data_IF_361689893597
#
_entry.id   IF_361689893597
#
_cell.length_a   1.000
_cell.length_b   1.000
_cell.length_c   1.000
_cell.angle_alpha   90.00
_cell.angle_beta   90.00
_cell.angle_gamma   90.00
#
_symmetry.space_group_name_H-M   'P 1'
#
loop_
_entity.id
_entity.type
_entity.pdbx_description
1 polymer ?
#
# COMPACT_ATOMS: atom_id res chain seq x y z
N UNK A 1 -19.30 4.55 -10.47
CA UNK A 1 -19.06 4.95 -8.92
C UNK A 1 -18.24 4.36 -8.15
N UNK A 2 -17.35 5.00 -7.24
CA UNK A 2 -16.63 4.32 -6.60
C UNK A 2 -17.91 3.73 -5.38
N UNK A 3 -17.21 2.24 -5.14
CA UNK A 3 -17.93 1.49 -4.14
C UNK A 3 -17.73 2.59 -2.42
N UNK A 4 -18.41 3.09 -1.94
CA UNK A 4 -18.52 4.08 -0.94
C UNK A 4 -19.09 3.33 0.39
N UNK A 5 -18.68 3.11 1.67
CA UNK A 5 -19.66 2.75 2.79
C UNK A 5 -19.59 3.78 3.50
N UNK A 6 -20.49 3.76 4.32
CA UNK A 6 -20.59 4.38 5.70
C UNK A 6 -19.60 4.13 7.24
N UNK A 7 -19.29 5.45 7.73
CA UNK A 7 -17.73 4.91 8.60
C UNK A 7 -18.48 4.41 9.58
N UNK A 8 -19.36 4.28 9.97
CA UNK A 8 -19.89 2.63 10.88
C UNK A 8 -20.45 1.58 10.77
N UNK A 9 -20.66 1.55 9.11
CA UNK A 9 -20.67 0.65 8.85
C UNK A 9 -18.89 0.05 8.19
N UNK A 10 -18.14 0.61 8.20
CA UNK A 10 -16.60 0.12 8.20
C UNK A 10 -16.13 0.28 9.31
N UNK A 11 -16.66 0.57 10.61
CA UNK A 11 -16.16 0.58 11.84
C UNK A 11 -16.78 -1.08 12.46
N UNK A 12 -17.92 -1.25 11.89
CA UNK A 12 -18.66 -2.94 12.17
C UNK A 12 -17.67 -3.57 11.30
N UNK A 13 -17.51 -3.86 10.35
CA UNK A 13 -16.35 -4.40 9.41
C UNK A 13 -15.13 -4.73 9.63
N UNK A 14 -14.16 -3.37 10.48
CA UNK A 14 -13.35 -3.61 11.17
C UNK A 14 -13.45 -4.13 12.46
N UNK A 15 -14.46 -4.44 12.89
CA UNK A 15 -14.42 -4.79 14.35
C UNK A 15 -13.75 -3.64 15.15
N UNK A 16 -13.80 -2.93 15.18
CA UNK A 16 -13.91 -1.34 15.86
C UNK A 16 -14.61 -0.45 16.94
N UNK A 17 -14.54 0.35 17.55
CA UNK A 17 -15.50 1.35 17.91
C UNK A 17 -15.46 2.42 16.83
N UNK A 18 -16.81 3.29 16.70
CA UNK A 18 -17.03 4.43 15.48
C UNK A 18 -15.04 5.15 15.68
N UNK A 19 -15.15 5.46 17.43
CA UNK A 19 -14.21 6.77 17.63
C UNK A 19 -12.78 5.96 16.63
N UNK A 20 -12.54 4.57 16.53
CA UNK A 20 -10.87 4.40 16.01
C UNK A 20 -11.79 4.61 14.64
N UNK A 21 -12.71 4.14 14.25
CA UNK A 21 -12.86 4.13 12.77
C UNK A 21 -12.82 5.55 12.24
N UNK A 22 -13.52 6.88 12.92
CA UNK A 22 -13.30 8.37 13.18
C UNK A 22 -11.28 8.16 13.09
N UNK A 23 -10.63 7.55 14.21
CA UNK A 23 -9.62 8.15 13.71
C UNK A 23 -8.73 7.41 12.57
N UNK A 24 -8.93 6.28 12.31
CA UNK A 24 -8.48 5.80 11.30
C UNK A 24 -8.72 6.66 9.75
N UNK A 25 -10.09 6.75 9.50
CA UNK A 25 -10.40 8.26 8.34
C UNK A 25 -9.77 9.37 8.52
N UNK A 26 -9.56 10.04 9.70
CA UNK A 26 -8.76 11.43 9.84
C UNK A 26 -7.26 11.14 9.46
N UNK A 27 -6.65 9.70 9.49
CA UNK A 27 -5.43 9.80 9.62
C UNK A 27 -4.94 9.04 7.82
N UNK A 28 -6.14 9.06 7.27
CA UNK A 28 -5.81 8.49 5.36
C UNK A 28 -5.97 7.01 5.22
N UNK A 29 -6.08 6.24 6.39
CA UNK A 29 -5.54 4.55 6.87
C UNK A 29 -6.59 4.05 5.96
N UNK A 30 -8.43 5.09 6.33
CA UNK A 30 -9.61 4.61 5.45
C UNK A 30 -9.40 5.22 3.85
N UNK A 31 -8.31 5.80 3.00
CA UNK A 31 -8.60 6.41 2.15
C UNK A 31 -9.20 7.79 2.00
N UNK A 32 -9.30 8.27 0.54
CA UNK A 32 -10.41 9.35 0.93
C UNK A 32 -11.38 9.98 1.57
N UNK A 33 -11.90 10.46 2.52
CA UNK A 33 -12.99 10.74 3.56
C UNK A 33 -14.07 11.71 2.48
N UNK A 34 -15.18 11.55 2.32
CA UNK A 34 -16.38 12.25 1.67
C UNK A 34 -17.70 12.57 3.11
N UNK A 35 -17.93 13.55 2.52
CA UNK A 35 -18.98 13.99 3.27
C UNK A 35 -20.52 13.57 2.24
N UNK A 36 -21.20 13.21 2.88
CA UNK A 36 -22.84 12.67 1.91
C UNK A 36 -24.07 13.08 2.71
N UNK A 37 -24.03 14.65 3.16
CA UNK A 37 -24.92 15.72 4.26
C UNK A 37 -24.76 15.18 5.27
N UNK A 38 -24.64 14.61 6.39
CA UNK A 38 -24.75 14.49 7.55
C UNK A 38 -23.46 13.01 8.16
N UNK A 39 -23.15 12.47 6.76
CA UNK A 39 -22.96 10.85 6.93
C UNK A 39 -21.50 11.19 6.57
N UNK A 40 -20.47 10.70 6.99
CA UNK A 40 -19.14 10.26 6.68
C UNK A 40 -19.05 9.22 5.87
N UNK A 41 -18.77 8.78 4.72
CA UNK A 41 -17.99 7.76 3.54
C UNK A 41 -17.36 7.56 3.32
N UNK A 42 -16.52 6.25 3.29
CA UNK A 42 -15.11 5.97 2.70
C UNK A 42 -15.01 5.29 1.72
N UNK A 43 -14.06 4.75 1.10
CA UNK A 43 -14.10 3.95 0.15
C UNK A 43 -13.56 2.09 0.31
N UNK A 44 -15.10 1.40 0.20
CA UNK A 44 -15.12 0.20 0.36
C UNK A 44 -13.80 -0.73 0.22
N UNK A 45 -13.09 -0.61 -0.76
CA UNK A 45 -11.72 -0.81 -1.25
C UNK A 45 -10.36 -1.03 0.38
N UNK A 46 -10.70 0.67 0.67
CA UNK A 46 -9.94 0.44 1.79
C UNK A 46 -10.21 0.16 3.16
N UNK A 47 -11.63 0.66 3.34
CA UNK A 47 -11.77 -0.43 4.61
C UNK A 47 -11.14 -2.11 4.54
N UNK A 48 -11.57 -2.72 3.96
CA UNK A 48 -11.34 -4.24 3.06
C UNK A 48 -9.75 -3.93 3.04
N UNK A 49 -8.82 -2.89 2.68
CA UNK A 49 -7.58 -3.48 2.79
C UNK A 49 -7.23 -3.30 4.48
N UNK A 50 -7.47 -2.25 5.27
CA UNK A 50 -7.78 -2.28 6.79
C UNK A 50 -7.88 -2.95 6.93
N UNK A 51 -9.23 -3.84 6.63
CA UNK A 51 -9.51 -5.17 7.28
C UNK A 51 -8.53 -6.38 7.26
N UNK A 52 -7.67 -6.57 5.93
CA UNK A 52 -7.05 -7.44 6.26
C UNK A 52 -5.50 -7.30 6.66
N UNK A 53 -5.20 -6.04 7.03
CA UNK A 53 -4.44 -5.79 7.39
C UNK A 53 -3.95 -6.37 9.20
N UNK A 54 -5.42 -6.13 9.33
CA UNK A 54 -5.86 -6.46 10.83
C UNK A 54 -6.45 -5.01 11.63
N UNK A 55 -7.30 -4.92 12.47
CA UNK A 55 -7.45 -3.76 13.35
C UNK A 55 -7.04 -3.55 14.70
N UNK A 56 -6.52 -4.54 15.15
CA UNK A 56 -5.81 -5.05 16.58
C UNK A 56 -5.20 -4.92 17.27
N UNK A 57 -3.78 -5.33 16.60
CA UNK A 57 -2.12 -5.71 17.13
C UNK A 57 -1.90 -4.18 17.68
N UNK A 58 -1.00 -4.75 19.04
CA UNK A 58 0.12 -3.60 19.98
C UNK A 58 0.74 -3.08 18.94
N UNK A 59 1.26 -2.06 19.33
CA UNK A 59 2.14 -1.41 18.46
C UNK A 59 1.87 0.27 17.38
N UNK A 60 2.58 1.16 17.80
CA UNK A 60 2.23 1.94 17.14
C UNK A 60 3.23 2.20 15.67
N UNK A 61 2.82 2.13 14.80
CA UNK A 61 3.53 2.02 13.24
C UNK A 61 4.60 2.92 13.20
N UNK A 62 5.66 2.43 12.68
CA UNK A 62 7.26 3.23 12.55
C UNK A 62 7.28 4.38 11.45
N UNK A 63 7.71 4.62 11.89
CA UNK A 63 7.98 6.21 10.98
C UNK A 63 8.39 5.40 9.56
N UNK A 64 7.97 6.90 8.60
CA UNK A 64 8.21 6.48 7.17
C UNK A 64 9.83 5.89 7.10
N UNK A 65 10.99 6.01 7.51
CA UNK A 65 12.55 5.91 7.10
C UNK A 65 12.59 4.35 7.79
N UNK A 66 11.85 4.51 9.14
CA UNK A 66 12.25 3.15 9.83
C UNK A 66 11.54 1.84 8.83
N UNK A 67 10.14 2.36 8.41
CA UNK A 67 9.61 1.41 7.61
C UNK A 67 10.49 0.98 6.24
N UNK A 68 10.94 1.62 5.84
CA UNK A 68 11.39 1.70 4.71
C UNK A 68 13.12 0.82 5.33
N UNK A 69 13.73 0.73 6.32
CA UNK A 69 14.82 0.14 6.58
C UNK A 69 14.30 -1.06 6.80
N UNK A 70 13.46 -1.20 8.02
CA UNK A 70 12.77 -3.22 8.03
C UNK A 70 12.17 -3.72 6.41
N UNK A 71 11.81 -2.61 5.41
CA UNK A 71 10.91 -3.73 4.30
C UNK A 71 12.48 -3.72 3.67
N UNK A 72 13.87 -2.74 3.75
CA UNK A 72 14.85 -3.33 3.30
C UNK A 72 15.64 -4.76 3.85
N UNK A 73 15.51 -4.75 5.37
CA UNK A 73 16.26 -5.77 5.85
C UNK A 73 15.20 -7.47 5.23
N UNK A 74 14.18 -7.13 5.42
CA UNK A 74 13.32 -8.34 4.81
C UNK A 74 13.63 -8.52 3.43
N UNK A 75 13.93 -7.41 2.69
CA UNK A 75 13.99 -8.10 1.07
C UNK A 75 15.49 -8.68 0.99
N UNK A 76 16.37 -8.67 2.39
CA UNK A 76 17.55 -9.39 2.20
C UNK A 76 18.92 -8.15 1.60
N UNK A 77 18.16 -6.89 1.73
CA UNK A 77 19.39 -5.88 1.05
C UNK A 77 20.01 -5.20 2.72
N UNK A 78 21.13 -4.31 2.51
CA UNK A 78 21.93 -3.81 3.23
C UNK A 78 21.02 -2.43 3.72
N UNK A 79 20.09 -1.75 4.68
CA UNK A 79 19.93 -0.89 5.13
C UNK A 79 20.55 -0.12 5.35
N UNK A 80 20.28 0.85 5.06
CA UNK A 80 20.83 2.26 5.56
C UNK A 80 20.29 3.15 6.92
N UNK A 81 20.70 2.33 8.23
CA UNK A 81 19.68 3.37 9.17
C UNK A 81 20.58 2.78 11.14
N UNK A 82 20.36 4.02 11.75
CA UNK A 82 20.08 3.55 13.37
C UNK A 82 19.33 2.55 13.78
N UNK A 83 19.71 1.29 14.32
CA UNK A 83 19.41 0.45 15.22
C UNK A 83 19.11 -0.54 14.16
N UNK A 84 19.19 -1.35 12.65
CA UNK A 84 19.43 -2.17 12.22
C UNK A 84 19.13 -3.44 12.78
N UNK A 85 19.96 -3.90 13.46
CA UNK A 85 20.22 -5.21 14.28
C UNK A 85 18.96 -5.35 15.11
N UNK A 86 18.64 -3.93 15.83
CA UNK A 86 17.10 -4.06 16.70
C UNK A 86 16.08 -4.25 15.88
N UNK A 87 16.14 -4.01 14.38
CA UNK A 87 14.81 -3.80 13.36
C UNK A 87 14.65 -5.06 13.04
N UNK A 88 15.43 -6.02 12.70
CA UNK A 88 16.06 -7.19 12.16
C UNK A 88 15.14 -8.33 13.29
N UNK A 89 15.87 -8.01 14.91
CA UNK A 89 15.25 -8.76 15.67
C UNK A 89 13.79 -8.81 15.94
N UNK A 90 13.63 -7.48 16.10
CA UNK A 90 11.94 -7.07 15.72
C UNK A 90 11.05 -7.65 14.86
N UNK A 91 11.86 -7.69 13.82
CA UNK A 91 10.95 -8.45 12.46
C UNK A 91 10.81 -9.65 12.43
N UNK A 92 11.95 -10.21 13.10
CA UNK A 92 12.17 -11.41 13.51
C UNK A 92 11.23 -12.43 13.84
N UNK A 93 10.84 -11.24 15.04
CA UNK A 93 9.65 -11.97 15.99
C UNK A 93 7.81 -11.62 15.62
N UNK A 94 8.00 -10.67 14.88
CA UNK A 94 6.76 -10.38 14.32
C UNK A 94 6.00 -11.39 13.01
N UNK A 95 4.51 -11.85 12.89
CA UNK A 95 3.50 -11.84 12.15
C UNK A 95 3.77 -10.99 10.69
N UNK A 96 3.54 -11.98 10.08
CA UNK A 96 3.12 -10.97 8.10
C UNK A 96 2.26 -9.89 8.43
N UNK A 97 1.27 -9.81 9.29
CA UNK A 97 0.22 -8.78 9.61
C UNK A 97 0.59 -7.83 10.68
N UNK A 98 1.81 -8.09 11.34
CA UNK A 98 2.04 -7.11 12.23
C UNK A 98 3.89 -5.93 11.93
N UNK A 99 4.01 -6.81 10.69
CA UNK A 99 4.94 -6.20 9.64
C UNK A 99 4.22 -5.30 8.73
N UNK A 100 2.91 -5.66 8.35
CA UNK A 100 2.55 -4.42 7.50
C UNK A 100 1.76 -3.52 8.08
N UNK A 101 1.46 -3.68 9.40
CA UNK A 101 0.93 -2.68 10.29
C UNK A 101 1.94 -1.75 10.75
N UNK A 102 3.39 -2.19 11.10
CA UNK A 102 4.57 -1.61 11.51
C UNK A 102 4.79 -0.69 10.35
N UNK A 103 5.06 -1.57 9.05
CA UNK A 103 5.24 -0.66 7.91
C UNK A 103 4.39 0.73 6.86
N UNK A 104 3.17 0.82 7.72
CA UNK A 104 2.23 1.35 7.15
C UNK A 104 2.18 2.71 6.93
N UNK A 105 2.87 3.21 7.46
CA UNK A 105 3.67 4.33 7.11
C UNK A 105 4.54 4.71 6.22
N UNK A 106 4.81 3.79 5.29
CA UNK A 106 5.86 3.60 4.24
C UNK A 106 5.77 4.53 2.83
N UNK A 107 4.14 4.86 2.85
CA UNK A 107 4.24 5.77 1.78
C UNK A 107 2.55 6.28 1.74
N UNK A 108 1.95 7.01 1.39
CA UNK A 108 0.40 7.74 1.32
C UNK A 108 -0.13 7.26 -0.26
N UNK A 109 -1.27 6.78 0.17
CA UNK A 109 -1.61 5.83 -0.52
C UNK A 109 -2.94 6.45 -1.65
N UNK A 110 -2.70 6.70 -2.81
CA UNK A 110 -3.78 7.89 -3.11
C UNK A 110 -4.26 7.14 -4.71
N UNK A 111 -5.61 7.51 -4.60
CA UNK A 111 -6.08 7.04 -5.75
C UNK A 111 -6.66 7.91 -6.83
N UNK A 112 -6.39 8.18 -7.87
CA UNK A 112 -5.85 8.63 -9.08
C UNK A 112 -6.72 8.40 -10.46
N UNK A 113 -6.98 9.36 -11.37
CA UNK A 113 -7.29 9.02 -12.76
C UNK A 113 -6.45 9.76 -13.50
N UNK A 114 -6.12 9.72 -15.41
CA UNK A 114 -5.80 10.44 -16.24
C UNK A 114 -6.96 11.63 -15.98
N UNK A 115 -6.42 12.65 -16.66
CA UNK A 115 -6.82 14.20 -17.04
C UNK A 115 -7.27 13.79 -18.51
N UNK A 116 -5.99 13.04 -19.37
CA UNK A 116 -5.99 12.92 -20.85
C UNK A 116 -6.67 11.66 -21.02
N UNK A 117 -7.38 11.36 -22.16
CA UNK A 117 -7.39 9.99 -22.65
C UNK A 117 -6.46 9.44 -23.13
N UNK A 118 -5.94 8.10 -22.59
CA UNK A 118 -5.22 7.53 -23.73
C UNK A 118 -5.51 5.83 -23.16
N UNK A 119 -5.07 5.21 -24.25
CA UNK A 119 -4.97 3.85 -24.53
C UNK A 119 -4.48 2.92 -23.38
N UNK A 120 -4.85 1.92 -22.31
CA UNK A 120 -4.22 0.85 -21.41
C UNK A 120 -2.92 0.48 -21.62
N UNK A 121 -2.45 0.15 -22.68
CA UNK A 121 -1.01 -0.24 -22.54
C UNK A 121 -0.14 1.26 -22.76
N UNK A 122 -0.71 1.83 -23.26
CA UNK A 122 0.43 3.23 -23.39
C UNK A 122 0.38 3.77 -22.00
N UNK A 123 -1.25 4.06 -21.27
CA UNK A 123 -1.15 4.20 -19.84
C UNK A 123 0.42 3.78 -19.26
N UNK A 124 -0.38 2.26 -18.77
CA UNK A 124 1.21 1.77 -18.21
C UNK A 124 2.61 2.07 -18.51
N UNK A 125 2.93 1.98 -19.84
CA UNK A 125 4.58 2.92 -20.23
C UNK A 125 4.61 3.95 -20.07
N UNK A 126 3.61 5.15 -20.18
CA UNK A 126 3.63 6.43 -19.59
C UNK A 126 3.62 6.28 -18.34
N UNK A 127 3.42 5.90 -17.59
CA UNK A 127 3.43 5.96 -15.91
C UNK A 127 4.63 4.91 -15.52
N UNK A 128 5.48 4.04 -15.91
CA UNK A 128 7.02 3.82 -15.70
C UNK A 128 7.85 4.71 -16.14
N UNK A 129 7.68 5.17 -17.64
CA UNK A 129 8.74 6.07 -17.78
C UNK A 129 8.34 7.44 -17.33
N UNK A 130 7.43 7.83 -16.39
CA UNK A 130 7.45 9.20 -16.08
C UNK A 130 8.00 8.74 -14.06
N UNK A 131 8.43 7.34 -13.54
CA UNK A 131 9.02 7.11 -12.23
C UNK A 131 8.12 5.99 -11.94
N UNK A 132 7.00 5.73 -11.94
CA UNK A 132 6.15 4.98 -11.54
C UNK A 132 6.99 3.28 -11.48
N UNK A 133 6.73 2.49 -10.10
CA UNK A 133 8.00 1.12 -10.06
C UNK A 133 6.55 0.03 -9.79
N UNK A 134 5.89 -0.55 -10.68
CA UNK A 134 5.24 -1.37 -10.51
C UNK A 134 4.99 -2.37 -8.97
N UNK A 135 3.62 -2.07 -7.82
CA UNK A 135 3.77 -3.05 -7.17
C UNK A 135 2.71 -4.52 -7.25
N UNK A 136 2.64 -4.91 -6.46
CA UNK A 136 1.32 -6.05 -6.51
C UNK A 136 1.14 -6.79 -7.57
N UNK A 137 0.19 -6.72 -8.06
CA UNK A 137 -0.17 -7.75 -9.31
C UNK A 137 0.43 -7.21 -10.42
N UNK A 138 0.70 -6.14 -10.53
CA UNK A 138 1.88 -5.35 -11.80
C UNK A 138 3.04 -5.55 -11.70
N UNK A 139 3.79 -5.71 -10.16
CA UNK A 139 5.18 -6.39 -10.54
C UNK A 139 5.67 -7.81 -11.20
N UNK A 140 6.64 -7.54 -11.79
CA UNK A 140 7.47 -9.03 -12.56
C UNK A 140 7.56 -10.09 -11.36
N UNK A 141 7.47 -9.70 -9.95
CA UNK A 141 7.95 -10.39 -8.91
C UNK A 141 6.38 -11.07 -8.68
N UNK A 142 5.28 -11.13 -9.10
CA UNK A 142 4.43 -11.38 -8.83
C UNK A 142 3.68 -12.34 -10.00
N UNK A 143 4.54 -12.73 -10.99
CA UNK A 143 4.37 -13.44 -11.60
C UNK A 143 5.68 -14.52 -11.43
N UNK A 144 6.62 -13.96 -11.29
CA UNK A 144 8.13 -14.87 -10.58
C UNK A 144 7.44 -15.68 -9.25
N UNK A 145 6.37 -15.30 -8.82
CA UNK A 145 5.89 -16.35 -7.41
C UNK A 145 4.35 -16.97 -7.94
N UNK A 146 4.52 -17.13 -9.00
CA UNK A 146 3.22 -17.83 -9.93
C UNK A 146 1.42 -17.52 -9.69
N UNK A 147 2.05 -15.77 -10.08
CA UNK A 147 0.59 -15.34 -9.96
C UNK A 147 0.09 -14.95 -11.58
N UNK A 148 -0.95 -14.74 -11.49
CA UNK A 148 -1.24 -14.51 -13.54
C UNK A 148 -1.33 -13.15 -13.26
N UNK A 149 -0.34 -12.45 -14.32
CA UNK A 149 -0.18 -10.94 -14.60
C UNK A 149 -1.59 -10.61 -15.14
N UNK A 150 -2.29 -10.17 -14.18
CA UNK A 150 -3.93 -9.25 -14.84
C UNK A 150 -3.47 -7.50 -14.68
N UNK A 151 -2.56 -7.01 -15.68
CA UNK A 151 -2.05 -6.02 -15.66
C UNK A 151 -2.74 -4.81 -16.34
N UNK A 152 -4.14 -5.24 -17.09
CA UNK A 152 -4.90 -3.91 -18.11
C UNK A 152 -6.04 -3.20 -16.87
N UNK A 153 -6.72 -4.07 -16.14
CA UNK A 153 -7.67 -3.40 -15.55
C UNK A 153 -7.31 -2.69 -14.27
N UNK A 154 -6.39 -2.61 -13.20
CA UNK A 154 -6.32 -1.79 -12.59
C UNK A 154 -4.24 -0.86 -12.44
N UNK A 155 -3.77 0.11 -12.27
CA UNK A 155 -2.71 0.50 -12.21
C UNK A 155 -2.29 0.63 -10.44
N UNK A 156 -1.11 -0.13 -9.85
CA UNK A 156 -0.64 -0.11 -8.71
C UNK A 156 0.85 0.10 -8.62
N UNK A 157 1.04 1.02 -7.95
CA UNK A 157 2.82 1.56 -7.73
C UNK A 157 2.69 2.28 -7.08
N UNK A 158 4.24 2.65 -6.91
CA UNK A 158 4.76 3.17 -5.89
C UNK A 158 5.45 4.92 -6.59
N UNK A 159 5.64 6.14 -6.50
CA UNK A 159 5.80 6.96 -7.17
C UNK A 159 6.63 7.97 -6.29
N UNK A 160 7.54 8.23 -6.31
CA UNK A 160 8.19 9.61 -6.18
C UNK A 160 8.46 10.85 -6.94
N UNK A 161 7.29 12.04 -6.40
CA UNK A 161 7.35 13.15 -7.43
C UNK A 161 8.61 13.91 -7.39
N UNK A 162 9.03 14.11 -6.12
CA UNK A 162 10.11 15.01 -6.11
C UNK A 162 9.40 16.61 -5.43
N UNK A 163 10.36 17.54 -5.42
CA UNK A 163 10.14 18.82 -4.96
C UNK A 163 9.56 19.57 -5.89
N UNK A 164 10.05 19.83 -7.53
CA UNK A 164 9.99 20.23 -8.65
C UNK A 164 8.90 19.57 -9.32
N UNK A 165 7.63 18.51 -9.19
CA UNK A 165 7.21 17.95 -9.82
C UNK A 165 5.72 18.18 -9.34
N UNK A 166 4.67 18.05 -10.20
CA UNK A 166 3.19 17.57 -8.85
C UNK A 166 2.42 16.44 -9.64
N UNK A 167 1.54 15.88 -9.30
CA UNK A 167 0.72 15.01 -9.81
C UNK A 167 0.28 15.50 -11.46
N UNK A 168 -0.09 16.48 -11.58
CA UNK A 168 -0.94 17.18 -12.91
C UNK A 168 -0.07 17.28 -13.78
N UNK A 169 1.56 17.44 -13.70
CA UNK A 169 2.41 17.56 -14.74
C UNK A 169 2.43 16.39 -15.63
N UNK A 170 2.07 14.83 -15.02
CA UNK A 170 1.90 13.22 -15.10
C UNK A 170 0.46 13.38 -15.72
N UNK A 171 -0.25 14.15 -15.77
CA UNK A 171 -1.86 14.51 -15.86
C UNK A 171 -2.62 13.39 -15.34
N UNK A 172 -2.16 13.29 -14.36
CA UNK A 172 -3.07 13.03 -13.06
C UNK A 172 -3.76 13.84 -12.02
N UNK A 173 -4.46 13.36 -11.75
CA UNK A 173 -5.36 13.79 -10.72
C UNK A 173 -6.10 12.98 -9.67
N UNK A 174 -6.30 13.14 -8.33
CA UNK A 174 -7.11 12.73 -7.74
C UNK A 174 -8.52 12.32 -7.44
N UNK A 175 -8.74 11.37 -7.74
CA UNK A 175 -10.24 10.55 -7.81
C UNK A 175 -10.19 9.70 -7.37
N UNK A 176 -10.93 8.74 -6.18
CA UNK A 176 -11.78 8.15 -5.05
C UNK A 176 -11.66 6.66 -5.91
N UNK A 177 -12.64 7.00 -7.44
CA UNK A 177 -13.17 6.05 -8.51
C UNK A 177 -11.74 6.10 -9.12
N UNK A 178 -11.06 6.52 -9.23
CA UNK A 178 -10.00 5.72 -10.02
C UNK A 178 -9.41 5.24 -10.09
N UNK A 179 -8.89 4.52 -11.34
CA UNK A 179 -8.44 3.05 -12.08
C UNK A 179 -6.97 2.94 -11.17
N UNK A 180 -6.04 4.34 -10.87
CA UNK A 180 -4.30 4.18 -10.71
C UNK A 180 -4.38 4.53 -8.81
N UNK A 181 -3.64 3.91 -8.56
CA UNK A 181 -3.85 3.74 -7.10
C UNK A 181 -2.09 3.41 -7.13
N UNK A 182 -1.51 4.69 -6.47
CA UNK A 182 -0.26 5.12 -6.16
C UNK A 182 0.31 5.31 -4.63
N UNK A 183 0.92 4.49 -4.46
CA UNK A 183 1.96 4.69 -3.16
C UNK A 183 2.97 6.16 -3.34
N UNK A 184 2.20 7.18 -2.93
CA UNK A 184 3.75 8.27 -2.89
C UNK A 184 4.89 8.51 -1.76
N UNK A 185 5.72 8.80 -2.75
CA UNK A 185 6.96 8.46 -1.28
C UNK A 185 6.75 10.12 -1.21
N UNK A 186 7.60 10.11 -0.26
CA UNK A 186 8.90 11.03 0.62
C UNK A 186 9.90 11.71 0.42
N UNK A 187 10.48 10.27 0.04
CA UNK A 187 11.58 10.29 -0.64
C UNK A 187 12.22 9.20 -1.32
N UNK A 188 12.87 9.10 -2.47
CA UNK A 188 13.39 8.19 -3.38
C UNK A 188 13.72 7.39 -3.20
N UNK A 189 13.11 5.89 -3.37
CA UNK A 189 13.47 4.88 -3.06
C UNK A 189 13.89 3.90 -4.12
N UNK A 190 15.09 3.03 -4.73
CA UNK A 190 15.37 2.30 -5.74
C UNK A 190 16.44 1.87 -5.36
N UNK A 191 16.20 0.47 -5.55
CA UNK A 191 15.36 -0.54 -5.96
C UNK A 191 14.23 -0.24 -5.23
N UNK A 192 12.88 -0.84 -5.58
CA UNK A 192 11.80 -0.94 -4.57
C UNK A 192 12.25 -2.35 -3.95
N UNK A 193 12.28 -2.35 -2.44
CA UNK A 193 12.38 -3.61 -1.78
C UNK A 193 11.35 -4.77 -1.76
N UNK A 194 11.69 -6.55 -2.52
CA UNK A 194 10.76 -7.30 -2.94
C UNK A 194 9.58 -7.36 -1.61
N UNK A 195 9.65 -7.40 -0.35
CA UNK A 195 9.05 -7.41 1.07
C UNK A 195 7.89 -6.06 0.80
N UNK A 196 8.25 -5.20 0.01
CA UNK A 196 6.93 -4.34 -0.31
C UNK A 196 5.92 -4.64 -1.14
N UNK A 197 6.83 -5.66 -2.29
CA UNK A 197 5.47 -6.55 -3.00
C UNK A 197 4.87 -7.47 -2.85
N UNK A 198 5.38 -8.52 -1.68
CA UNK A 198 4.76 -9.08 -1.07
C UNK A 198 4.06 -8.43 -0.14
N UNK A 199 4.33 -7.17 0.69
CA UNK A 199 3.00 -6.72 1.79
C UNK A 199 1.89 -6.12 0.67
N UNK A 200 2.48 -5.59 -0.15
CA UNK A 200 1.29 -5.10 -0.70
C UNK A 200 0.06 -6.57 -1.77
N UNK A 201 0.73 -7.16 -2.02
CA UNK A 201 0.09 -8.65 -2.40
C UNK A 201 -0.75 -9.09 -1.41
N UNK A 202 -0.46 -9.14 -0.34
CA UNK A 202 -1.15 -9.33 1.17
C UNK A 202 -2.34 -8.45 1.49
N UNK A 203 -2.11 -7.44 0.89
CA UNK A 203 -3.21 -6.33 1.01
C UNK A 203 -4.38 -5.95 -0.04
N UNK A 204 -4.05 -7.33 -1.15
CA UNK A 204 -4.54 -7.60 -2.04
C UNK A 204 -6.11 -7.86 -2.02
N UNK A 205 -7.06 -6.85 -3.05
CA UNK A 205 -8.51 -7.75 -2.79
C UNK A 205 -8.38 -9.45 -3.19
N UNK A 206 -7.59 -9.73 -4.06
CA UNK A 206 -7.51 -10.76 -4.79
C UNK A 206 -6.92 -11.97 -3.93
N UNK A 207 -7.79 -12.90 -3.30
CA UNK A 207 -7.67 -14.23 -2.23
C UNK A 207 -6.43 -14.66 -2.50
N UNK A 208 -6.10 -15.31 -4.06
CA UNK A 208 -4.69 -15.71 -4.09
C UNK A 208 -3.53 -14.91 -4.06
N UNK A 209 -3.54 -13.55 -4.89
CA UNK A 209 -2.53 -12.84 -4.40
C UNK A 209 -2.37 -12.77 -3.02
N UNK A 210 -3.26 -12.20 -1.85
CA UNK A 210 -3.42 -12.42 -0.39
C UNK A 210 -2.56 -13.61 0.15
N UNK A 211 -2.80 -14.62 -0.99
CA UNK A 211 -1.84 -16.06 0.21
C UNK A 211 -0.85 -15.97 -0.11
N UNK A 212 -0.27 -15.34 -1.99
CA UNK A 212 1.25 -15.40 -2.29
C UNK A 212 2.07 -14.52 -1.21
N UNK A 213 1.39 -13.38 -0.96
CA UNK A 213 1.89 -11.91 -0.33
C UNK A 213 2.35 -12.49 0.81
N UNK A 214 1.05 -12.66 1.56
CA UNK A 214 1.67 -13.09 3.06
C UNK A 214 2.39 -14.86 3.14
N UNK A 215 2.37 -15.14 2.23
CA UNK A 215 3.06 -16.33 2.64
C UNK A 215 5.02 -16.08 1.66
N UNK A 216 4.96 -15.16 0.85
CA UNK A 216 6.61 -15.18 0.98
C UNK A 216 6.44 -13.62 2.34
N UNK A 217 5.98 -13.05 2.77
CA UNK A 217 6.50 -11.92 3.53
C UNK A 217 6.40 -12.97 4.77
N UNK A 218 6.05 -14.17 5.10
CA UNK A 218 6.11 -15.04 6.13
C UNK A 218 7.82 -15.57 5.75
N UNK A 219 8.13 -15.80 5.02
CA UNK A 219 9.16 -16.77 4.22
C UNK A 219 10.54 -15.91 4.35
N UNK A 220 10.65 -14.53 4.06
CA UNK A 220 11.57 -13.48 4.19
C UNK A 220 12.10 -12.97 6.21
N UNK A 221 10.45 -13.12 6.63
CA UNK A 221 10.35 -12.87 8.33
C UNK A 221 11.80 -14.10 9.00
N UNK A 222 11.31 -14.84 8.13
CA UNK A 222 11.90 -16.49 8.64
C UNK A 222 13.51 -16.78 8.45
N UNK A 223 14.08 -15.62 7.34
CA UNK A 223 15.53 -15.92 7.07
C UNK A 223 16.04 -14.82 7.95
N UNK A 224 15.49 -13.38 8.80
CA UNK A 224 15.58 -13.09 9.79
C UNK A 224 16.24 -13.48 11.46
N UNK A 225 15.74 -15.34 11.38
CA UNK A 225 16.23 -15.72 12.51
C UNK A 225 17.36 -16.73 12.51
#
# INVERSE_FOLDING_TARGET
MADEMQLSEAATLLGVTQRQAQRLAASGELGHVRYVGRTVVVPSAAVHRAKNNGTTSKGRPALPATAWVALALLSGRPAEGPNEMRIADRMAAMTPIEVARFTRRRATITSLRLTVRMAPDTLAAHLRNSGVKPTGLMSTLAVDWGLAGDGASQIDGYLYVGPDRMLRDLKLREDPGGRITLRLLDLPVDPLPEATVALDLMESMDSRARGVGRDRLAEMIGRLS
#
